data_IF_071457262014
#
_entry.id   IF_071457262014
#
_cell.length_a   1.000
_cell.length_b   1.000
_cell.length_c   1.000
_cell.angle_alpha   90.00
_cell.angle_beta   90.00
_cell.angle_gamma   90.00
#
_symmetry.space_group_name_H-M   'P 1'
#
loop_
_entity.id
_entity.type
_entity.pdbx_description
1 polymer ?
#
# COMPACT_ATOMS: atom_id res chain seq x y z
N UNK A 1 -5.78 2.23 18.79
CA UNK A 1 -4.15 2.11 17.90
C UNK A 1 -4.88 1.17 16.63
N UNK A 2 -5.44 1.69 15.73
CA UNK A 2 -5.53 1.58 13.89
C UNK A 2 -4.25 1.27 13.31
N UNK A 3 -3.99 0.24 12.71
CA UNK A 3 -3.18 0.48 11.51
C UNK A 3 -3.28 0.99 10.81
N UNK A 4 -2.26 1.75 9.74
CA UNK A 4 -2.21 2.64 9.10
C UNK A 4 -1.46 2.43 8.10
N UNK A 5 -0.53 3.03 6.91
CA UNK A 5 -0.16 2.85 5.77
C UNK A 5 0.07 4.30 5.36
N UNK A 6 1.31 4.45 4.45
CA UNK A 6 2.03 5.26 3.95
C UNK A 6 1.50 5.15 2.09
N UNK A 7 0.76 4.36 1.74
CA UNK A 7 0.73 3.71 0.13
C UNK A 7 0.50 5.32 -0.76
N UNK A 8 -0.26 6.10 0.42
CA UNK A 8 -1.01 7.41 -0.63
C UNK A 8 0.34 7.77 -0.64
N UNK A 9 1.07 8.64 0.19
CA UNK A 9 2.40 9.31 0.72
C UNK A 9 3.10 8.55 -0.58
N UNK A 10 3.60 7.12 -1.02
CA UNK A 10 4.79 6.83 -1.25
C UNK A 10 4.37 6.83 -2.88
N UNK A 11 2.90 6.33 -3.60
CA UNK A 11 2.42 6.56 -4.42
C UNK A 11 2.69 8.28 -5.29
N UNK A 12 2.07 8.79 -4.71
CA UNK A 12 2.19 10.48 -4.94
C UNK A 12 3.53 11.13 -5.05
N UNK A 13 4.51 11.06 -3.79
CA UNK A 13 5.72 11.30 -4.26
C UNK A 13 6.74 10.75 -4.54
N UNK A 14 7.10 9.52 -5.00
CA UNK A 14 8.09 8.77 -5.20
C UNK A 14 7.61 7.90 -6.88
N UNK A 15 6.44 7.53 -7.06
CA UNK A 15 5.90 7.12 -8.39
C UNK A 15 4.98 8.21 -9.20
N UNK A 16 4.22 9.32 -8.65
CA UNK A 16 3.30 10.49 -9.14
C UNK A 16 2.44 9.79 -10.29
N UNK A 17 2.20 8.22 -9.95
CA UNK A 17 1.75 7.37 -10.74
C UNK A 17 -0.26 7.43 -10.52
N UNK A 18 -0.87 7.44 -10.77
CA UNK A 18 -2.74 7.17 -10.76
C UNK A 18 -2.50 5.64 -9.94
N UNK A 19 -3.82 5.43 -9.02
CA UNK A 19 -4.13 4.53 -8.53
C UNK A 19 -3.65 2.96 -9.61
N UNK A 20 -4.31 3.18 -10.56
CA UNK A 20 -4.49 1.92 -12.10
C UNK A 20 -3.15 1.97 -12.42
N UNK A 21 -2.18 2.45 -12.45
CA UNK A 21 -1.03 2.44 -12.92
C UNK A 21 0.04 1.30 -12.07
N UNK A 22 -0.29 2.37 -10.90
CA UNK A 22 0.45 1.72 -9.24
C UNK A 22 -0.30 0.51 -9.10
N UNK A 23 -1.18 -0.06 -9.13
CA UNK A 23 -1.46 -1.81 -8.86
C UNK A 23 -1.15 -2.24 -9.93
N UNK A 24 -0.18 -1.86 -11.02
CA UNK A 24 0.46 -2.52 -12.27
C UNK A 24 1.35 -3.07 -11.83
N UNK A 25 2.27 -2.33 -11.09
CA UNK A 25 3.67 -2.30 -10.25
C UNK A 25 3.16 -2.86 -9.31
N UNK A 26 2.02 -2.88 -8.83
CA UNK A 26 2.16 -3.51 -7.24
C UNK A 26 1.57 -5.38 -7.45
N UNK A 27 1.49 -5.43 -8.64
CA UNK A 27 0.31 -6.30 -9.03
C UNK A 27 -0.77 -7.07 -8.16
N UNK A 28 -1.91 -6.31 -7.75
CA UNK A 28 -3.02 -6.10 -7.22
C UNK A 28 -3.74 -5.59 -7.71
N UNK A 29 -5.28 -6.00 -7.53
CA UNK A 29 -6.39 -5.11 -7.78
C UNK A 29 -6.91 -3.89 -6.85
N UNK A 30 -7.58 -2.98 -8.21
CA UNK A 30 -7.45 -1.49 -8.01
C UNK A 30 -8.13 -1.67 -6.71
N UNK A 31 -9.29 -2.11 -6.94
CA UNK A 31 -10.48 -2.57 -5.66
C UNK A 31 -9.44 -2.76 -4.22
N UNK A 32 -9.02 -3.75 -4.07
CA UNK A 32 -8.03 -3.79 -3.16
C UNK A 32 -7.12 -3.22 -2.70
N UNK A 33 -6.80 -2.40 -3.82
CA UNK A 33 -5.65 -1.18 -3.28
C UNK A 33 -6.01 -0.01 -3.11
N UNK A 34 -7.12 0.49 -3.11
CA UNK A 34 -7.99 1.69 -2.73
C UNK A 34 -8.40 1.85 -1.82
N UNK A 35 -9.16 0.47 -1.48
CA UNK A 35 -9.13 -0.25 -0.08
C UNK A 35 -8.42 -0.43 1.27
N UNK A 36 -7.09 -0.42 0.41
CA UNK A 36 -6.00 -0.40 1.42
C UNK A 36 -5.56 0.90 1.58
N UNK A 37 -5.53 1.64 -0.03
CA UNK A 37 -4.72 3.02 0.35
C UNK A 37 -5.72 4.03 1.33
N UNK A 38 -6.76 3.61 1.61
CA UNK A 38 -8.04 4.58 2.33
C UNK A 38 -7.70 4.06 3.65
N UNK A 39 -7.03 2.79 4.04
CA UNK A 39 -6.89 2.37 5.44
C UNK A 39 -8.62 2.00 5.79
N UNK A 40 -9.24 1.32 5.00
CA UNK A 40 -10.38 0.66 5.30
C UNK A 40 -10.58 -0.76 5.57
N UNK A 41 -9.27 -1.29 4.93
CA UNK A 41 -8.82 -2.76 5.03
C UNK A 41 -7.39 -2.39 4.63
N UNK A 42 -6.86 -3.25 5.85
CA UNK A 42 -5.10 -3.41 5.98
C UNK A 42 -4.09 -4.27 5.04
N UNK A 43 -5.24 -5.08 4.46
CA UNK A 43 -4.69 -6.34 3.61
C UNK A 43 -4.38 -7.52 4.29
N UNK A 44 -4.65 -8.55 3.71
CA UNK A 44 -4.05 -9.65 4.07
C UNK A 44 -2.66 -10.24 4.35
N UNK A 45 -2.08 -11.41 5.10
CA UNK A 45 -0.51 -11.06 5.01
C UNK A 45 0.15 -11.22 3.23
N UNK A 46 -0.49 -11.60 2.68
CA UNK A 46 -0.13 -12.18 1.19
C UNK A 46 -0.55 -10.44 0.24
N UNK A 47 -0.92 -9.63 0.36
CA UNK A 47 -1.43 -8.46 -0.07
C UNK A 47 0.18 -7.72 0.20
N UNK A 48 -0.17 -7.36 2.11
CA UNK A 48 1.23 -6.58 2.55
C UNK A 48 2.53 -6.93 2.17
N UNK A 49 2.98 -8.65 1.88
CA UNK A 49 4.56 -8.97 2.08
C UNK A 49 4.35 -8.49 0.21
N UNK A 50 3.33 -8.62 -0.85
CA UNK A 50 3.58 -8.54 -2.06
C UNK A 50 3.84 -6.93 -2.43
N UNK A 51 2.98 -5.84 -1.54
CA UNK A 51 3.53 -4.65 -2.04
C UNK A 51 4.70 -4.40 -1.73
N UNK A 52 5.07 -4.84 -0.20
CA UNK A 52 6.43 -4.60 0.15
C UNK A 52 7.41 -4.78 -0.36
N UNK A 53 7.35 -6.40 -1.57
CA UNK A 53 7.86 -6.68 -2.16
C UNK A 53 8.41 -6.16 -3.89
N UNK A 54 7.00 -5.65 -3.62
CA UNK A 54 7.03 -4.95 -5.72
C UNK A 54 7.30 -3.28 -5.13
N UNK A 55 7.43 -2.51 -3.96
CA UNK A 55 8.52 -1.13 -3.57
C UNK A 55 9.63 -1.49 -3.07
N UNK A 56 10.05 -2.41 -2.85
CA UNK A 56 11.35 -2.99 -2.19
C UNK A 56 11.74 -2.31 -1.18
N UNK A 57 10.47 -2.66 -0.28
CA UNK A 57 10.71 -1.70 1.18
C UNK A 57 10.07 -3.02 2.23
N UNK A 58 10.51 -2.40 3.48
CA UNK A 58 10.11 -3.33 4.74
C UNK A 58 8.35 -3.17 5.07
N UNK A 59 7.84 -3.86 5.57
CA UNK A 59 6.09 -3.84 5.69
C UNK A 59 6.16 -2.51 6.69
N UNK A 60 7.06 -2.47 7.77
CA UNK A 60 7.32 -1.36 9.13
C UNK A 60 7.52 -0.07 8.03
N UNK A 61 7.83 0.01 7.00
CA UNK A 61 8.38 1.62 6.36
C UNK A 61 6.82 1.95 5.73
N UNK A 62 5.90 1.32 5.43
CA UNK A 62 4.64 1.65 4.81
C UNK A 62 3.54 1.21 5.70
N UNK A 63 3.82 0.63 6.84
CA UNK A 63 2.62 -0.02 8.06
C UNK A 63 3.21 0.63 8.90
N UNK A 64 2.25 1.40 10.09
CA UNK A 64 2.80 1.83 11.22
C UNK A 64 1.49 1.75 11.98
N UNK A 65 1.86 1.74 13.16
CA UNK A 65 0.58 1.52 14.26
C UNK A 65 0.49 3.10 15.02
N UNK A 66 -0.60 3.59 14.16
CA UNK A 66 -0.97 5.26 15.11
C UNK A 66 -1.54 4.50 16.36
N UNK A 67 -0.80 5.59 17.07
CA UNK A 67 -1.11 5.38 19.24
C UNK A 67 -2.91 5.88 19.04
#
# INVERSE_FOLDING_TARGET
MPVKNKLREIRMREYMLNQKEFCKILKISQSTYSAIESNKIQGNIENILTIAKALNRKVEDIWYLED
#
